data_IF_816241853502
#
_entry.id   IF_816241853502
#
_cell.length_a   1.000
_cell.length_b   1.000
_cell.length_c   1.000
_cell.angle_alpha   90.00
_cell.angle_beta   90.00
_cell.angle_gamma   90.00
#
_symmetry.space_group_name_H-M   'P 1'
#
loop_
_entity.id
_entity.type
_entity.pdbx_description
1 polymer ?
#
# COMPACT_ATOMS: atom_id res chain seq x y z
N UNK A 1 12.07 -28.44 -4.88
CA UNK A 1 10.36 -28.54 -5.21
C UNK A 1 9.39 -27.47 -6.73
N UNK A 2 9.03 -27.69 -7.92
CA UNK A 2 8.46 -26.89 -8.44
C UNK A 2 8.33 -25.95 -7.99
N UNK A 3 8.60 -24.53 -8.61
CA UNK A 3 7.87 -23.21 -8.04
C UNK A 3 6.65 -23.06 -8.45
N UNK A 4 5.75 -23.65 -9.55
CA UNK A 4 4.61 -23.45 -10.43
C UNK A 4 3.43 -24.47 -9.54
N UNK A 5 3.36 -24.50 -7.85
CA UNK A 5 2.65 -25.42 -7.69
C UNK A 5 0.75 -25.40 -8.44
N UNK A 6 0.13 -23.95 -8.31
CA UNK A 6 -0.96 -23.95 -8.92
C UNK A 6 -1.05 -23.71 -10.09
N UNK A 7 0.17 -23.53 -10.77
CA UNK A 7 -0.18 -23.19 -12.64
C UNK A 7 0.32 -24.46 -12.97
N UNK A 8 1.08 -25.19 -12.28
CA UNK A 8 1.07 -26.72 -13.46
C UNK A 8 -0.40 -27.69 -13.50
N UNK A 9 -1.33 -26.97 -13.17
CA UNK A 9 -2.52 -27.27 -13.48
C UNK A 9 -3.09 -27.13 -14.61
N UNK A 10 -2.52 -25.77 -15.17
CA UNK A 10 -2.90 -25.35 -16.63
C UNK A 10 -1.52 -25.43 -17.60
N UNK A 11 -0.24 -25.97 -17.05
CA UNK A 11 0.51 -26.01 -17.51
C UNK A 11 1.24 -27.49 -18.11
N UNK A 12 1.03 -28.35 -17.16
CA UNK A 12 1.74 -29.35 -17.10
C UNK A 12 0.56 -30.66 -17.15
N UNK A 13 1.47 -31.99 -18.66
CA UNK A 13 0.43 -33.03 -18.69
C UNK A 13 -0.36 -32.78 -20.32
N UNK A 14 -0.44 -33.84 -21.16
CA UNK A 14 -0.92 -33.84 -22.85
C UNK A 14 -2.38 -33.77 -22.38
N UNK A 15 -2.75 -33.42 -21.81
CA UNK A 15 -4.34 -32.79 -21.26
C UNK A 15 -4.27 -31.16 -21.25
N UNK A 16 -3.35 -30.73 -21.08
CA UNK A 16 -2.99 -29.45 -20.92
C UNK A 16 -2.69 -28.82 -22.31
N UNK A 17 -2.74 -29.55 -23.14
CA UNK A 17 -2.10 -28.64 -24.96
C UNK A 17 -2.91 -27.42 -25.00
N UNK A 18 -4.53 -27.57 -24.77
CA UNK A 18 -5.06 -26.73 -25.28
C UNK A 18 -4.93 -25.63 -24.34
N UNK A 19 -4.54 -25.29 -23.23
CA UNK A 19 -3.98 -24.51 -22.56
C UNK A 19 -3.00 -23.63 -22.44
N UNK A 20 -2.08 -24.78 -22.91
CA UNK A 20 -0.25 -23.67 -23.16
C UNK A 20 -0.64 -23.43 -24.73
N UNK A 21 -1.74 -23.80 -25.44
CA UNK A 21 -1.42 -23.16 -27.08
C UNK A 21 -2.18 -21.61 -26.96
N UNK A 22 -2.88 -21.18 -25.61
CA UNK A 22 -3.81 -20.29 -25.58
C UNK A 22 -2.53 -19.47 -24.75
N UNK A 23 -1.65 -19.73 -23.54
CA UNK A 23 -0.39 -19.13 -23.21
C UNK A 23 0.48 -18.77 -24.27
N UNK A 24 0.91 -19.33 -24.73
CA UNK A 24 1.83 -19.48 -26.47
C UNK A 24 1.40 -18.15 -27.14
N UNK A 25 0.22 -18.13 -26.87
CA UNK A 25 -0.37 -16.57 -28.27
C UNK A 25 0.39 -15.73 -27.43
N UNK A 26 0.34 -15.90 -25.73
CA UNK A 26 0.30 -14.09 -25.27
C UNK A 26 1.56 -14.71 -24.39
N UNK A 27 3.23 -15.28 -25.32
CA UNK A 27 4.13 -14.97 -25.16
C UNK A 27 4.61 -16.16 -24.19
N UNK A 28 4.03 -17.53 -24.03
CA UNK A 28 5.11 -18.34 -23.43
C UNK A 28 5.48 -19.33 -24.35
N UNK A 29 6.88 -19.02 -23.94
CA UNK A 29 8.27 -20.32 -24.26
C UNK A 29 7.61 -21.89 -24.24
N UNK A 30 8.53 -22.71 -24.68
CA UNK A 30 8.64 -24.45 -23.89
C UNK A 30 9.53 -24.21 -22.70
N UNK A 31 10.54 -23.16 -22.40
CA UNK A 31 10.95 -23.47 -21.19
C UNK A 31 9.59 -22.27 -19.78
N UNK A 32 9.03 -21.92 -20.55
CA UNK A 32 7.81 -21.02 -19.21
C UNK A 32 7.17 -21.63 -18.42
N UNK A 33 6.68 -22.88 -19.20
CA UNK A 33 5.53 -23.75 -18.24
C UNK A 33 6.25 -24.02 -17.07
N UNK A 34 7.51 -24.75 -16.96
CA UNK A 34 7.61 -24.45 -15.31
C UNK A 34 8.09 -23.45 -14.53
N UNK A 35 8.13 -22.35 -14.82
CA UNK A 35 8.21 -21.37 -13.94
C UNK A 35 7.01 -20.73 -13.18
N UNK A 36 6.79 -20.21 -12.19
CA UNK A 36 5.60 -19.87 -11.55
C UNK A 36 5.17 -18.84 -12.35
N UNK A 37 3.77 -18.96 -12.53
CA UNK A 37 2.99 -17.56 -13.32
C UNK A 37 2.34 -16.31 -12.33
N UNK A 38 2.61 -15.41 -12.27
CA UNK A 38 3.01 -14.17 -11.20
C UNK A 38 1.52 -12.97 -11.87
N UNK A 39 0.72 -13.40 -11.40
CA UNK A 39 -0.39 -12.08 -11.54
C UNK A 39 0.11 -10.87 -11.14
N UNK A 40 -0.28 -9.77 -12.10
CA UNK A 40 0.41 -8.41 -11.83
C UNK A 40 -1.38 -7.76 -11.64
N UNK A 41 -1.71 -7.52 -10.82
CA UNK A 41 -2.99 -6.53 -10.49
C UNK A 41 -2.98 -5.17 -11.15
N UNK A 42 -2.88 -4.82 -12.05
CA UNK A 42 -2.24 -3.14 -12.76
C UNK A 42 -3.83 -2.35 -11.90
N UNK A 43 -3.84 -1.41 -11.02
CA UNK A 43 -4.59 -0.57 -10.84
C UNK A 43 -4.15 1.18 -11.46
N UNK A 44 -3.51 0.88 -12.66
CA UNK A 44 -3.40 1.95 -13.55
C UNK A 44 -4.57 2.25 -14.33
N UNK A 45 -4.85 4.05 -14.30
CA UNK A 45 -6.21 4.16 -14.42
C UNK A 45 -5.74 5.82 -14.86
N UNK A 46 -6.18 6.73 -15.60
CA UNK A 46 -6.07 8.14 -15.79
C UNK A 46 -7.29 8.69 -15.67
N UNK A 47 -8.51 8.04 -14.49
CA UNK A 47 -9.51 8.88 -13.94
C UNK A 47 -9.35 9.90 -12.91
N UNK A 48 -7.41 9.67 -12.63
CA UNK A 48 -7.23 10.14 -11.02
C UNK A 48 -5.77 10.13 -11.12
N UNK A 49 -5.72 11.45 -10.14
CA UNK A 49 -4.13 11.03 -10.08
C UNK A 49 -3.37 9.92 -9.24
N UNK A 50 -4.20 9.50 -8.68
CA UNK A 50 -3.30 8.21 -7.38
C UNK A 50 -3.58 7.09 -8.28
N UNK A 51 -3.43 7.04 -9.47
CA UNK A 51 -3.44 5.37 -10.42
C UNK A 51 -2.85 5.58 -11.42
N UNK A 52 -2.55 7.68 -12.16
CA UNK A 52 -2.44 7.67 -12.83
C UNK A 52 -0.84 7.30 -13.24
N UNK A 53 0.24 7.83 -12.23
CA UNK A 53 1.23 6.70 -11.82
C UNK A 53 1.48 5.44 -12.11
N UNK A 54 0.94 4.57 -12.26
CA UNK A 54 1.35 3.26 -11.80
C UNK A 54 1.96 2.84 -12.79
N UNK A 55 1.67 3.08 -14.36
CA UNK A 55 1.98 2.23 -15.30
C UNK A 55 3.57 1.42 -15.40
N UNK A 56 4.50 2.91 -15.09
CA UNK A 56 5.62 2.70 -15.21
C UNK A 56 6.02 1.69 -13.82
N UNK A 57 5.70 1.77 -12.82
CA UNK A 57 6.09 1.10 -11.48
C UNK A 57 5.51 -0.67 -12.19
N UNK A 58 4.51 -0.92 -12.82
CA UNK A 58 4.11 -2.07 -13.48
C UNK A 58 5.25 -2.29 -14.29
N UNK A 59 5.83 -1.89 -15.25
CA UNK A 59 6.44 -2.09 -16.38
C UNK A 59 7.98 -2.35 -15.53
N UNK A 60 8.05 -1.67 -14.82
CA UNK A 60 9.57 -1.86 -14.08
C UNK A 60 9.44 -3.60 -13.52
N UNK A 61 8.08 -4.08 -12.47
CA UNK A 61 8.27 -5.14 -11.80
C UNK A 61 7.92 -6.52 -12.57
N UNK A 62 7.47 -6.36 -13.69
CA UNK A 62 7.18 -6.92 -15.04
C UNK A 62 8.31 -7.17 -15.51
N UNK A 63 9.19 -6.29 -15.87
CA UNK A 63 11.01 -7.15 -16.29
C UNK A 63 11.52 -7.30 -15.11
N UNK A 64 11.64 -7.00 -13.55
CA UNK A 64 12.30 -7.73 -12.58
C UNK A 64 11.34 -9.02 -12.50
N UNK A 65 10.08 -9.51 -12.47
CA UNK A 65 9.54 -10.82 -12.36
C UNK A 65 10.28 -11.56 -13.29
N UNK A 66 10.43 -11.24 -14.46
CA UNK A 66 10.96 -12.30 -15.71
C UNK A 66 12.35 -12.45 -15.76
N UNK A 67 13.27 -11.66 -15.18
CA UNK A 67 14.64 -11.44 -15.13
C UNK A 67 14.74 -12.89 -13.71
N UNK A 68 14.09 -12.78 -12.46
CA UNK A 68 13.78 -13.52 -11.69
C UNK A 68 13.14 -14.96 -11.72
N UNK A 69 13.16 -15.10 -13.27
CA UNK A 69 12.66 -16.82 -13.82
C UNK A 69 11.07 -17.05 -13.44
N UNK A 70 10.48 -15.65 -12.89
CA UNK A 70 8.66 -16.06 -13.37
C UNK A 70 7.91 -15.80 -14.08
N UNK A 71 6.87 -16.01 -14.91
CA UNK A 71 5.59 -15.34 -15.89
C UNK A 71 5.33 -14.67 -15.48
N UNK A 72 5.29 -12.97 -15.96
CA UNK A 72 4.45 -12.44 -15.23
C UNK A 72 3.12 -12.01 -16.25
N UNK A 73 1.94 -12.39 -15.50
CA UNK A 73 1.09 -11.75 -16.03
C UNK A 73 -0.16 -10.88 -15.55
N UNK A 74 0.17 -9.49 -16.36
CA UNK A 74 -1.38 -8.51 -16.13
C UNK A 74 -2.37 -8.28 -16.51
N UNK A 75 -2.89 -7.94 -15.32
CA UNK A 75 -4.97 -7.65 -15.61
C UNK A 75 -5.67 -6.40 -14.74
N UNK A 76 -5.96 -5.77 -15.50
CA UNK A 76 -6.44 -4.50 -15.12
C UNK A 76 -7.78 -4.75 -13.54
N UNK A 77 -7.40 -4.23 -12.54
CA UNK A 77 -8.34 -3.68 -11.35
C UNK A 77 -8.82 -2.61 -11.45
N UNK A 78 -10.53 -2.29 -11.31
CA UNK A 78 -11.08 -1.28 -11.84
C UNK A 78 -10.43 -0.44 -9.99
N UNK A 79 -10.71 0.84 -10.73
CA UNK A 79 -10.67 1.77 -9.10
C UNK A 79 -11.79 3.17 -9.37
N UNK A 80 -11.62 3.73 -8.37
CA UNK A 80 -12.71 5.01 -8.25
C UNK A 80 -12.15 6.12 -7.18
N UNK A 81 -12.45 7.15 -7.32
CA UNK A 81 -11.32 8.49 -6.76
C UNK A 81 -12.26 9.02 -5.62
N UNK A 82 -11.61 9.34 -3.98
CA UNK A 82 -12.85 9.54 -3.45
C UNK A 82 -12.97 11.65 -3.11
N UNK A 83 -11.33 11.89 -3.81
CA UNK A 83 -11.28 12.96 -4.18
C UNK A 83 -12.37 13.55 -5.24
N UNK A 84 -12.22 12.80 -6.46
CA UNK A 84 -13.58 13.72 -6.89
C UNK A 84 -14.71 13.50 -6.75
N UNK A 85 -14.98 12.48 -6.25
CA UNK A 85 -16.42 11.91 -6.12
C UNK A 85 -17.23 12.56 -4.80
N UNK A 86 -16.15 13.29 -4.24
CA UNK A 86 -16.49 14.22 -2.67
C UNK A 86 -17.32 14.97 -3.09
N UNK A 87 -18.98 14.99 -2.20
CA UNK A 87 -19.80 15.88 -2.40
C UNK A 87 -20.72 15.55 -3.23
N UNK A 88 -20.73 14.61 -4.03
CA UNK A 88 -21.72 14.04 -5.23
C UNK A 88 -22.03 12.71 -4.94
N UNK A 89 -23.20 12.27 -5.43
CA UNK A 89 -24.34 10.87 -5.72
C UNK A 89 -22.95 9.48 -6.01
N UNK A 90 -21.70 10.28 -6.81
CA UNK A 90 -20.66 9.43 -6.81
C UNK A 90 -19.73 9.02 -5.54
N UNK A 91 -19.86 8.85 -4.62
CA UNK A 91 -19.89 8.97 -3.69
C UNK A 91 -19.92 7.82 -2.36
N UNK A 92 -21.09 7.20 -3.05
CA UNK A 92 -22.23 6.14 -2.79
C UNK A 92 -21.43 4.76 -3.25
N UNK A 93 -20.63 4.96 -4.21
CA UNK A 93 -19.37 4.01 -5.15
C UNK A 93 -18.25 4.22 -4.57
N UNK A 94 -17.81 4.61 -3.41
CA UNK A 94 -16.39 4.65 -2.84
C UNK A 94 -16.02 3.39 -2.36
N UNK A 95 -16.85 2.89 -1.02
CA UNK A 95 -16.45 1.99 -0.34
C UNK A 95 -16.75 0.36 -1.12
N UNK A 96 -18.07 0.49 -1.99
CA UNK A 96 -18.24 -0.85 -2.51
C UNK A 96 -17.21 -1.00 -3.26
N UNK A 97 -16.51 -0.65 -4.13
CA UNK A 97 -15.48 -0.38 -4.64
C UNK A 97 -14.30 -1.22 -4.14
N UNK A 98 -13.41 -1.14 -2.83
CA UNK A 98 -13.21 -2.23 -2.45
C UNK A 98 -13.45 -3.64 -2.41
N UNK A 99 -15.03 -3.75 -1.96
CA UNK A 99 -15.04 -5.36 -2.25
C UNK A 99 -14.98 -6.23 -4.12
N UNK A 100 -15.51 -4.76 -4.80
CA UNK A 100 -15.13 -5.24 -6.32
C UNK A 100 -13.41 -5.25 -6.72
N UNK A 101 -12.71 -4.86 -6.17
CA UNK A 101 -11.33 -4.59 -6.38
C UNK A 101 -10.65 -5.92 -5.99
N UNK A 102 -11.76 -6.38 -4.74
CA UNK A 102 -11.17 -7.55 -3.84
C UNK A 102 -11.63 -8.96 -5.08
N UNK A 103 -12.89 -9.14 -5.06
CA UNK A 103 -13.41 -10.26 -6.21
C UNK A 103 -12.93 -10.07 -7.46
N UNK A 104 -12.30 -8.77 -7.95
CA UNK A 104 -11.82 -8.99 -9.36
C UNK A 104 -10.19 -9.76 -9.50
N UNK A 105 -9.44 -9.01 -8.18
CA UNK A 105 -7.83 -9.98 -8.42
C UNK A 105 -8.34 -11.32 -7.76
N UNK A 106 -8.98 -11.91 -7.06
CA UNK A 106 -9.70 -13.04 -6.44
C UNK A 106 -10.02 -14.15 -8.03
N UNK A 107 -10.95 -13.35 -8.47
CA UNK A 107 -11.75 -13.78 -9.44
C UNK A 107 -10.01 -14.00 -10.50
N UNK A 108 -9.38 -13.30 -10.70
CA UNK A 108 -8.55 -13.36 -11.96
C UNK A 108 -7.33 -14.66 -12.21
N UNK A 109 -6.78 -14.72 -10.29
CA UNK A 109 -5.71 -15.15 -9.89
C UNK A 109 -6.24 -16.93 -9.67
N UNK A 110 -7.25 -16.71 -8.85
CA UNK A 110 -7.95 -17.97 -9.47
C UNK A 110 -8.07 -18.74 -10.40
N UNK A 111 -9.00 -18.33 -11.36
CA UNK A 111 -9.34 -18.39 -12.40
C UNK A 111 -8.24 -18.59 -13.69
N UNK A 112 -7.06 -18.19 -13.27
CA UNK A 112 -5.91 -18.38 -14.14
C UNK A 112 -4.83 -19.52 -13.60
N UNK A 113 -4.88 -20.32 -12.12
CA UNK A 113 -4.59 -20.77 -11.78
C UNK A 113 -2.77 -19.69 -11.07
N UNK A 114 -2.70 -19.05 -11.08
CA UNK A 114 -1.83 -18.73 -11.16
C UNK A 114 -0.77 -18.48 -9.52
N UNK A 115 0.56 -18.53 -9.42
CA UNK A 115 1.11 -18.84 -7.89
C UNK A 115 1.21 -18.12 -7.45
N UNK A 116 1.18 -16.48 -7.49
CA UNK A 116 1.30 -15.68 -6.90
C UNK A 116 0.68 -14.75 -6.80
N UNK A 117 1.07 -13.13 -6.53
CA UNK A 117 0.24 -11.99 -6.80
C UNK A 117 0.97 -10.87 -6.62
N UNK A 118 1.05 -9.23 -7.52
CA UNK A 118 1.72 -8.44 -7.31
C UNK A 118 0.53 -7.51 -7.30
N UNK A 119 0.13 -6.54 -6.45
CA UNK A 119 -0.82 -5.78 -6.44
C UNK A 119 -0.59 -4.40 -6.35
N UNK A 120 -0.56 -3.92 -7.57
CA UNK A 120 -0.05 -2.18 -7.67
C UNK A 120 -1.29 -1.50 -7.34
N UNK A 121 -1.43 -0.76 -6.22
CA UNK A 121 -3.18 0.25 -6.19
C UNK A 121 -2.21 1.46 -5.33
N UNK A 122 -3.09 2.55 -5.32
CA UNK A 122 -3.07 3.64 -5.24
C UNK A 122 -4.18 5.24 -4.42
N UNK A 123 -5.03 4.23 -5.10
CA UNK A 123 -6.17 5.05 -3.85
C UNK A 123 -7.02 4.42 -3.09
N UNK A 124 -7.39 4.99 -2.47
CA UNK A 124 -7.64 4.54 -0.73
C UNK A 124 -8.53 3.61 -0.61
N UNK A 125 -8.99 3.11 -1.30
CA UNK A 125 -10.32 1.87 -1.38
C UNK A 125 -9.13 0.55 -2.19
N UNK A 126 -8.28 0.98 -2.41
CA UNK A 126 -7.22 0.02 -3.57
C UNK A 126 -6.49 -0.91 -2.54
N UNK A 127 -6.12 -0.11 -1.77
CA UNK A 127 -5.53 -0.78 -0.75
C UNK A 127 -5.92 -2.25 -0.02
N UNK A 128 -7.07 -1.85 0.77
CA UNK A 128 -7.81 -2.67 1.46
C UNK A 128 -8.17 -3.39 0.41
N UNK A 129 -9.11 -3.20 -0.47
CA UNK A 129 -9.62 -4.69 -1.42
C UNK A 129 -8.43 -5.19 -2.18
N UNK A 130 -7.31 -5.11 -2.04
CA UNK A 130 -6.07 -5.92 -2.58
C UNK A 130 -5.94 -6.97 -1.70
N UNK A 131 -5.51 -6.25 -0.32
CA UNK A 131 -5.57 -6.96 0.58
C UNK A 131 -6.08 -8.09 1.23
N UNK A 132 -7.33 -7.50 1.31
CA UNK A 132 -8.72 -8.65 1.20
C UNK A 132 -8.41 -9.77 0.07
N UNK A 133 -8.17 -9.64 -0.79
CA UNK A 133 -8.08 -10.63 -2.03
C UNK A 133 -6.85 -11.49 -1.63
N UNK A 134 -5.74 -10.77 -1.53
CA UNK A 134 -4.35 -11.88 -1.38
C UNK A 134 -4.71 -12.52 0.13
N UNK A 135 -5.52 -12.28 1.03
CA UNK A 135 -6.04 -13.25 1.87
C UNK A 135 -6.65 -14.23 2.08
N UNK A 136 -7.60 -14.23 1.42
CA UNK A 136 -8.53 -15.07 0.59
C UNK A 136 -8.66 -16.24 -0.39
N UNK A 137 -7.28 -15.56 -1.53
CA UNK A 137 -6.45 -16.70 -1.90
C UNK A 137 -5.65 -17.18 -1.47
N UNK A 138 -4.89 -16.46 -0.46
CA UNK A 138 -3.86 -17.53 0.45
C UNK A 138 -2.35 -17.73 -0.74
N UNK A 139 -2.48 -16.95 -1.74
CA UNK A 139 -0.97 -17.61 -2.84
C UNK A 139 -0.34 -16.73 -2.10
N UNK A 140 1.69 -16.42 -1.87
CA UNK A 140 2.22 -16.01 -2.07
C UNK A 140 2.02 -14.25 -2.68
N UNK A 141 1.93 -13.49 -2.10
CA UNK A 141 1.37 -12.01 -2.86
C UNK A 141 2.01 -10.71 -2.39
N UNK A 142 1.89 -10.08 -2.68
CA UNK A 142 3.25 -8.31 -2.27
C UNK A 142 2.26 -7.44 -2.43
N UNK A 143 2.05 -6.50 -1.85
CA UNK A 143 1.34 -5.35 -1.79
C UNK A 143 2.24 -4.09 -2.59
N UNK A 144 2.49 -3.14 -3.58
CA UNK A 144 2.92 -2.34 -4.09
C UNK A 144 1.86 -0.83 -3.80
N UNK A 145 2.62 0.04 -3.19
CA UNK A 145 1.96 1.41 -3.21
C UNK A 145 2.09 1.67 -4.39
N UNK A 146 1.58 3.05 -4.89
CA UNK A 146 2.09 3.40 -6.17
C UNK A 146 2.58 5.17 -5.63
N UNK A 147 2.42 5.74 -4.81
CA UNK A 147 3.44 6.59 -4.18
C UNK A 147 2.42 7.48 -3.69
N UNK A 148 3.39 8.66 -3.41
CA UNK A 148 2.25 10.00 -2.32
C UNK A 148 2.29 10.97 -3.51
N UNK A 149 1.38 11.59 -3.59
CA UNK A 149 1.33 13.04 -4.46
C UNK A 149 2.64 14.04 -3.97
N UNK A 150 3.50 14.77 -4.20
CA UNK A 150 4.47 16.33 -4.17
C UNK A 150 3.39 16.91 -3.43
N UNK A 151 3.42 18.50 -2.69
CA UNK A 151 2.71 18.50 -2.19
C UNK A 151 2.69 20.13 -3.15
N UNK A 152 1.72 20.66 -3.32
CA UNK A 152 1.34 21.80 -3.96
C UNK A 152 2.22 23.06 -3.92
N UNK A 153 2.13 23.91 -4.59
CA UNK A 153 2.56 25.37 -3.91
C UNK A 153 1.77 26.59 -4.51
N UNK A 154 1.38 27.31 -3.82
CA UNK A 154 0.86 29.28 -4.22
C UNK A 154 1.27 30.13 -2.87
N UNK A 155 1.53 30.91 -3.78
CA UNK A 155 2.39 32.14 -2.76
C UNK A 155 3.23 31.92 -1.93
N UNK A 156 4.10 30.95 -2.05
CA UNK A 156 5.15 29.88 -1.08
C UNK A 156 4.15 29.19 -0.14
N UNK A 157 2.82 29.00 0.07
CA UNK A 157 2.49 28.01 1.05
C UNK A 157 2.52 27.03 0.51
N UNK A 158 2.77 25.81 1.02
CA UNK A 158 2.50 24.36 0.63
C UNK A 158 0.91 24.15 0.68
N UNK A 159 0.44 23.69 0.01
CA UNK A 159 -0.78 22.59 -1.00
C UNK A 159 -0.91 21.71 -0.51
N UNK A 160 -2.22 20.83 -0.44
CA UNK A 160 -2.74 19.79 -0.50
C UNK A 160 -4.07 19.47 -0.95
N UNK A 161 -4.95 18.68 -1.57
CA UNK A 161 -6.12 18.88 -1.68
C UNK A 161 -7.31 18.92 -0.92
N UNK A 162 -6.84 18.83 0.44
CA UNK A 162 -7.68 19.22 2.04
C UNK A 162 -7.51 21.52 1.37
N UNK A 163 -6.43 21.80 1.06
CA UNK A 163 -6.54 23.34 1.02
C UNK A 163 -7.64 23.85 -0.28
N UNK A 164 -7.92 23.04 -1.22
CA UNK A 164 -8.70 23.59 -1.89
C UNK A 164 -10.06 22.91 -2.02
N UNK A 165 -10.73 22.09 -0.78
CA UNK A 165 -11.73 22.22 -0.11
C UNK A 165 -11.73 23.05 1.07
N UNK A 166 -10.77 23.64 1.70
CA UNK A 166 -11.01 24.56 2.75
C UNK A 166 -11.00 25.91 1.91
N UNK A 167 -10.50 26.19 0.70
CA UNK A 167 -10.81 27.75 -0.43
C UNK A 167 -12.04 27.71 -0.42
N UNK A 168 -13.13 26.71 -0.94
CA UNK A 168 -14.42 26.97 -1.19
C UNK A 168 -14.82 27.51 0.02
N UNK A 169 -14.56 26.69 1.38
CA UNK A 169 -15.57 27.84 2.57
C UNK A 169 -14.97 28.81 2.42
N UNK A 170 -13.81 29.36 2.39
CA UNK A 170 -13.20 30.59 2.35
C UNK A 170 -13.67 31.50 1.45
N UNK A 171 -13.74 31.16 0.28
CA UNK A 171 -14.24 32.05 -0.63
C UNK A 171 -15.81 32.50 -1.31
N UNK A 172 -16.58 31.52 -0.04
CA UNK A 172 -18.15 31.75 -0.04
C UNK A 172 -18.21 32.34 1.03
N UNK A 173 -17.14 32.60 2.05
CA UNK A 173 -17.70 33.24 3.03
C UNK A 173 -16.55 34.63 2.97
N UNK A 174 -16.53 34.87 1.77
CA UNK A 174 -15.59 36.75 1.05
C UNK A 174 -14.70 36.93 2.03
N UNK A 175 -13.73 35.89 2.16
CA UNK A 175 -12.45 35.79 2.89
C UNK A 175 -11.49 35.46 2.12
N UNK A 176 -11.64 35.74 0.49
CA UNK A 176 -10.37 34.76 -0.15
C UNK A 176 -10.74 35.80 -1.37
N UNK A 177 -9.81 36.13 -2.31
CA UNK A 177 -10.01 36.48 -3.36
C UNK A 177 -10.16 35.22 -4.48
N UNK A 178 -10.38 35.95 -5.96
CA UNK A 178 -10.48 34.92 -6.91
C UNK A 178 -9.44 34.19 -7.57
N UNK A 179 -8.39 35.50 -7.14
CA UNK A 179 -6.95 34.87 -7.98
C UNK A 179 -6.71 33.37 -7.04
N UNK A 180 -6.76 33.85 -5.23
CA UNK A 180 -6.48 32.80 -4.11
C UNK A 180 -6.98 31.49 -4.70
N UNK A 181 -8.14 31.57 -5.10
CA UNK A 181 -9.39 30.63 -4.96
C UNK A 181 -8.72 29.82 -6.09
N UNK A 182 -9.04 30.39 -7.33
CA UNK A 182 -8.14 29.49 -8.62
C UNK A 182 -6.68 29.22 -8.93
N UNK A 183 -5.39 29.91 -7.81
CA UNK A 183 -4.60 29.61 -7.57
C UNK A 183 -4.07 28.85 -7.01
N UNK A 184 -5.28 27.94 -5.80
CA UNK A 184 -5.19 26.96 -5.40
C UNK A 184 -5.56 25.68 -5.87
N UNK A 185 -6.88 26.44 -6.76
CA UNK A 185 -7.28 24.91 -7.40
C UNK A 185 -6.33 24.26 -8.49
N UNK A 186 -5.73 25.72 -8.86
CA UNK A 186 -4.79 24.82 -10.23
C UNK A 186 -3.39 24.12 -9.80
N UNK A 187 -2.56 24.66 -8.40
CA UNK A 187 -1.38 24.31 -8.05
C UNK A 187 -1.90 23.11 -6.74
N UNK A 188 -2.76 22.90 -6.13
CA UNK A 188 -2.83 21.56 -5.05
C UNK A 188 -2.57 20.49 -5.15
N UNK A 189 -2.80 19.86 -6.96
CA UNK A 189 -2.46 18.73 -6.71
C UNK A 189 -1.14 18.83 -7.57
N UNK A 190 0.35 18.94 -7.97
CA UNK A 190 0.97 18.66 -8.92
C UNK A 190 1.18 18.01 -9.99
N UNK A 191 1.28 16.62 -8.64
CA UNK A 191 1.76 15.45 -9.59
C UNK A 191 1.03 14.00 -9.67
N UNK A 192 1.25 12.90 -10.55
CA UNK A 192 0.85 11.74 -9.63
C UNK A 192 1.09 11.14 -8.69
N UNK A 193 0.01 10.69 -7.69
CA UNK A 193 0.32 9.91 -6.60
C UNK A 193 -0.84 10.41 -5.59
N UNK A 194 -1.03 9.51 -4.63
CA UNK A 194 -2.08 9.80 -3.51
C UNK A 194 -2.06 10.80 -3.01
N UNK A 195 -3.12 11.17 -2.32
CA UNK A 195 -3.32 12.36 -1.32
C UNK A 195 -2.31 12.92 0.23
N UNK A 196 -1.45 13.46 -0.68
CA UNK A 196 -0.26 13.74 0.76
C UNK A 196 -0.46 13.63 2.06
N UNK A 197 -1.79 13.72 2.73
CA UNK A 197 -1.62 13.46 4.44
C UNK A 197 -1.54 12.74 4.56
N UNK A 198 -1.77 12.34 6.02
CA UNK A 198 -2.14 11.12 6.82
C UNK A 198 -3.19 10.11 6.52
N UNK A 199 -4.25 10.50 5.58
CA UNK A 199 -5.21 10.10 5.34
C UNK A 199 -5.59 8.10 4.60
N UNK A 200 -6.69 8.00 4.36
CA UNK A 200 -6.80 6.15 4.51
C UNK A 200 -5.44 5.62 3.72
N UNK A 201 -5.24 6.42 2.67
CA UNK A 201 -4.28 5.91 1.20
C UNK A 201 -2.63 5.80 2.06
N UNK A 202 -2.29 6.91 2.72
CA UNK A 202 -0.93 6.38 3.82
C UNK A 202 -1.19 5.90 4.85
N UNK A 203 -2.15 5.98 4.76
CA UNK A 203 -2.71 5.38 6.95
C UNK A 203 -2.41 3.90 6.14
N UNK A 204 -3.19 3.30 5.13
CA UNK A 204 -3.63 1.91 5.08
C UNK A 204 -2.05 1.18 4.47
N UNK A 205 -1.46 1.94 3.63
CA UNK A 205 -0.23 2.11 2.95
C UNK A 205 1.42 1.44 3.62
N UNK A 206 1.15 2.62 4.70
CA UNK A 206 2.09 2.72 6.04
C UNK A 206 1.59 1.17 6.96
N UNK A 207 0.28 0.93 6.90
CA UNK A 207 0.23 0.16 8.20
C UNK A 207 0.52 -1.73 7.57
N UNK A 208 0.34 -1.62 6.14
CA UNK A 208 0.71 -3.10 5.25
C UNK A 208 2.48 -3.23 5.25
N UNK A 209 3.33 -1.90 5.76
CA UNK A 209 4.48 -2.35 6.44
C UNK A 209 4.72 -2.51 7.72
N UNK A 210 4.24 -2.24 8.26
CA UNK A 210 4.39 -2.70 9.87
C UNK A 210 3.57 -4.53 10.08
N UNK A 211 2.40 -4.60 9.28
CA UNK A 211 1.49 -5.71 8.82
C UNK A 211 3.10 -7.00 8.35
N UNK A 212 3.48 -6.50 7.36
CA UNK A 212 4.74 -7.56 6.56
C UNK A 212 4.83 -7.59 5.28
N UNK A 213 3.35 -7.16 5.14
CA UNK A 213 3.22 -7.06 3.36
C UNK A 213 3.47 -6.48 2.53
N UNK A 214 4.32 -5.55 2.85
CA UNK A 214 5.11 -4.71 1.96
C UNK A 214 6.48 -4.41 2.48
N UNK A 215 7.70 -4.08 1.42
CA UNK A 215 8.72 -3.65 1.28
C UNK A 215 8.70 -2.57 2.60
N UNK A 216 9.91 -2.14 3.66
CA UNK A 216 9.61 -1.56 4.44
C UNK A 216 10.67 -0.42 3.65
N UNK A 217 9.82 0.84 4.27
CA UNK A 217 10.31 2.06 3.60
C UNK A 217 9.57 2.35 2.33
N UNK A 218 8.77 1.39 2.09
CA UNK A 218 8.00 1.88 0.50
C UNK A 218 6.82 2.71 0.15
N UNK A 219 6.27 2.99 1.40
CA UNK A 219 5.05 3.04 1.30
C UNK A 219 4.85 4.80 1.37
N UNK A 220 6.26 5.69 1.53
CA UNK A 220 6.39 6.80 1.98
C UNK A 220 6.69 8.13 0.49
N UNK A 221 6.95 7.27 -0.31
CA UNK A 221 8.03 7.47 -1.17
C UNK A 221 7.13 8.23 -2.43
N UNK A 222 7.40 9.26 -2.86
CA UNK A 222 6.75 9.96 -3.77
C UNK A 222 6.44 9.54 -5.40
N UNK A 223 4.81 8.89 -5.72
CA UNK A 223 4.70 8.26 -7.09
C UNK A 223 5.87 9.09 -8.26
N UNK A 224 5.68 10.46 -8.70
CA UNK A 224 6.91 10.66 -9.52
C UNK A 224 8.23 10.45 -9.74
N UNK A 225 8.52 9.96 -8.32
CA UNK A 225 10.01 9.38 -8.39
C UNK A 225 11.09 8.49 -8.48
N UNK A 226 11.81 8.48 -9.38
CA UNK A 226 12.17 7.46 -9.78
C UNK A 226 12.62 5.72 -8.77
N UNK A 227 12.94 6.19 -7.62
CA UNK A 227 13.00 5.60 -6.48
C UNK A 227 11.64 4.47 -6.37
N UNK A 228 10.33 5.07 -6.61
CA UNK A 228 9.23 4.38 -6.62
C UNK A 228 9.37 2.98 -7.32
N UNK A 229 9.59 3.49 -8.75
CA UNK A 229 9.90 2.39 -9.67
C UNK A 229 10.63 0.97 -9.27
N UNK A 230 11.76 1.65 -9.05
CA UNK A 230 12.76 0.74 -8.25
C UNK A 230 12.46 -0.02 -6.96
N UNK A 231 11.44 0.61 -6.48
CA UNK A 231 10.93 0.39 -5.18
C UNK A 231 9.79 -1.11 -6.04
N UNK A 232 8.99 -0.95 -6.73
CA UNK A 232 8.11 -1.44 -7.52
C UNK A 232 9.35 -3.03 -8.34
N UNK A 233 10.23 -2.72 -8.51
CA UNK A 233 11.21 -3.85 -8.70
C UNK A 233 11.63 -4.97 -7.61
N UNK A 234 11.89 -4.11 -6.49
CA UNK A 234 12.55 -4.92 -5.63
C UNK A 234 10.83 -5.64 -5.13
N UNK A 235 10.00 -5.21 -4.92
CA UNK A 235 9.08 -5.76 -4.43
C UNK A 235 8.85 -6.93 -5.59
N UNK A 236 8.72 -6.95 -6.22
CA UNK A 236 8.85 -8.09 -7.53
C UNK A 236 10.05 -9.45 -7.33
N UNK A 237 10.83 -8.80 -6.86
CA UNK A 237 12.44 -9.63 -6.57
C UNK A 237 11.68 -10.66 -5.25
N UNK A 238 11.13 -9.69 -4.62
CA UNK A 238 11.01 -10.02 -2.61
C UNK A 238 9.26 -11.48 -3.01
N UNK A 239 8.81 -10.69 -3.96
CA UNK A 239 7.47 -11.88 -4.07
C UNK A 239 8.03 -13.74 -5.10
N UNK A 240 8.96 -13.40 -5.81
CA UNK A 240 9.19 -14.20 -6.51
C UNK A 240 10.48 -15.33 -5.39
N UNK A 241 11.09 -14.56 -4.36
CA UNK A 241 11.77 -15.57 -3.45
C UNK A 241 10.66 -16.09 -2.35
N UNK A 242 9.64 -14.91 -1.88
CA UNK A 242 8.34 -15.52 -1.14
C UNK A 242 7.50 -16.71 -1.59
N UNK A 243 7.52 -16.55 -3.25
CA UNK A 243 7.06 -18.23 -4.21
C UNK A 243 8.28 -19.43 -3.83
N UNK A 244 9.30 -18.90 -3.44
CA UNK A 244 10.15 -20.17 -3.45
C UNK A 244 10.24 -20.40 -2.26
N UNK A 245 9.95 -20.08 -1.01
CA UNK A 245 9.73 -20.29 1.00
C UNK A 245 8.35 -20.75 1.23
N UNK A 246 7.14 -20.26 -0.09
CA UNK A 246 6.03 -20.35 -0.32
C UNK A 246 5.17 -20.03 1.20
N UNK A 247 6.09 -18.55 1.28
CA UNK A 247 5.54 -17.38 2.24
C UNK A 247 3.63 -16.89 1.97
N UNK A 248 3.00 -17.04 2.90
CA UNK A 248 1.91 -17.08 2.13
C UNK A 248 1.42 -15.77 2.87
N UNK A 249 0.12 -14.58 2.47
CA UNK A 249 -0.29 -14.14 3.17
C UNK A 249 -1.10 -14.05 4.99
N UNK A 250 -1.25 -15.42 4.86
CA UNK A 250 -1.98 -15.52 6.41
C UNK A 250 -0.91 -16.39 7.05
N UNK A 251 0.10 -16.38 6.79
CA UNK A 251 1.84 -16.36 7.66
C UNK A 251 1.85 -15.52 8.24
N UNK A 252 1.75 -14.09 7.14
CA UNK A 252 2.46 -12.82 8.01
C UNK A 252 1.30 -12.02 8.52
N UNK A 253 0.39 -12.49 8.33
CA UNK A 253 -1.22 -11.68 8.68
C UNK A 253 -1.94 -12.57 9.76
N UNK A 254 -1.24 -12.10 11.31
CA UNK A 254 -1.37 -13.03 12.63
C UNK A 254 -1.83 -11.91 13.22
N UNK A 255 -2.89 -11.95 14.20
CA UNK A 255 -3.30 -11.47 15.62
C UNK A 255 -2.01 -10.16 16.28
N UNK A 256 -0.88 -10.63 16.40
CA UNK A 256 0.24 -10.12 16.81
C UNK A 256 0.85 -8.71 15.38
N UNK A 257 0.92 -9.20 13.83
CA UNK A 257 1.17 -8.26 12.95
C UNK A 257 -0.01 -7.36 13.08
N UNK A 258 -1.65 -7.34 13.26
CA UNK A 258 -2.37 -6.62 13.07
C UNK A 258 -2.39 -5.61 14.27
N UNK A 259 -1.95 -6.15 15.49
CA UNK A 259 -1.28 -5.16 16.47
C UNK A 259 -0.26 -4.41 16.18
N UNK A 260 0.58 -4.89 15.38
CA UNK A 260 1.64 -4.10 14.96
C UNK A 260 1.23 -2.90 14.11
N UNK A 261 0.31 -3.06 13.04
CA UNK A 261 -0.50 -2.34 12.22
C UNK A 261 -0.94 -1.00 12.59
N UNK A 262 -1.45 -1.53 13.88
CA UNK A 262 -2.61 -0.52 14.34
C UNK A 262 -1.83 0.00 15.68
N UNK A 263 -1.00 -0.12 15.77
CA UNK A 263 -0.09 0.44 16.69
C UNK A 263 0.69 1.66 15.46
N UNK A 264 1.17 0.89 14.50
CA UNK A 264 1.44 2.11 13.49
C UNK A 264 0.44 2.97 13.25
N UNK A 265 -0.60 2.79 13.10
CA UNK A 265 -1.78 3.62 12.45
C UNK A 265 -2.22 4.78 13.81
N UNK A 266 -1.77 4.02 15.10
CA UNK A 266 -1.98 5.17 16.37
C UNK A 266 -0.65 5.90 16.52
N UNK A 267 0.34 5.97 16.51
CA UNK A 267 1.65 6.66 16.32
C UNK A 267 1.66 7.50 15.20
N UNK A 268 1.04 7.34 13.75
CA UNK A 268 1.11 8.61 12.97
C UNK A 268 -0.35 9.34 13.17
N UNK A 269 -1.29 8.82 13.78
CA UNK A 269 -2.34 9.71 13.96
C UNK A 269 -2.79 9.28 12.45
N UNK A 270 -3.03 8.01 11.95
CA UNK A 270 -3.45 7.32 11.05
C UNK A 270 -5.10 8.23 10.60
N UNK A 271 -5.87 7.70 9.67
CA UNK A 271 -7.71 7.61 9.70
C UNK A 271 -7.88 6.62 10.10
N UNK A 272 -9.46 7.32 10.95
CA UNK A 272 -9.95 6.43 11.35
C UNK A 272 -11.16 5.39 10.14
N UNK A 273 -11.04 5.39 9.53
CA UNK A 273 -11.31 4.18 7.64
C UNK A 273 -10.23 3.00 8.17
N UNK A 274 -9.33 3.31 8.67
CA UNK A 274 -8.53 2.40 9.26
C UNK A 274 -9.09 0.83 9.96
N UNK A 275 -10.15 1.58 10.68
CA UNK A 275 -10.98 0.38 11.83
C UNK A 275 -11.88 -0.01 10.89
N UNK A 276 -12.56 0.50 10.09
CA UNK A 276 -13.39 -0.41 9.18
C UNK A 276 -12.80 -1.41 8.07
N UNK A 277 -11.36 -0.93 7.49
CA UNK A 277 -10.53 -1.68 6.82
C UNK A 277 -9.98 -2.92 7.65
N UNK A 278 -9.28 -2.57 8.99
CA UNK A 278 -8.52 -3.70 9.37
C UNK A 278 -9.92 -5.00 9.91
N UNK A 279 -10.85 -4.32 10.00
CA UNK A 279 -11.96 -5.31 9.97
C UNK A 279 -12.34 -6.06 9.43
N UNK A 280 -12.14 -5.81 8.43
CA UNK A 280 -12.50 -6.62 6.98
C UNK A 280 -11.33 -7.66 6.57
N UNK A 281 -9.85 -6.63 6.65
CA UNK A 281 -8.85 -7.69 6.49
C UNK A 281 -8.38 -8.65 7.70
N UNK A 282 -8.64 -8.36 8.55
CA UNK A 282 -9.06 -9.65 9.97
C UNK A 282 -9.67 -10.82 9.90
N UNK A 283 -11.00 -10.68 9.38
CA UNK A 283 -11.74 -11.53 8.66
C UNK A 283 -11.38 -12.16 7.64
N UNK A 284 -11.30 -11.15 6.73
CA UNK A 284 -10.23 -12.09 5.02
C UNK A 284 -9.38 -13.24 5.70
N UNK A 285 -8.60 -12.58 7.28
CA UNK A 285 -6.74 -13.20 7.15
C UNK A 285 -7.30 -14.78 8.39
N UNK A 286 -8.98 -14.52 8.59
CA UNK A 286 -9.11 -15.88 9.74
C UNK A 286 -9.14 -15.20 10.88
N UNK A 287 -8.96 -13.86 11.35
CA UNK A 287 -8.27 -13.90 12.08
C UNK A 287 -9.13 -13.35 13.54
N UNK A 288 -9.72 -13.15 14.38
CA UNK A 288 -10.36 -13.00 15.60
C UNK A 288 -9.95 -11.54 15.98
N UNK A 289 -10.75 -10.31 15.37
CA UNK A 289 -10.41 -9.06 15.99
C UNK A 289 -11.59 -7.93 15.70
N UNK A 290 -11.44 -7.67 16.93
CA UNK A 290 -12.86 -6.66 17.00
C UNK A 290 -12.25 -4.91 17.43
N UNK A 291 -13.74 -4.38 17.26
CA UNK A 291 -13.57 -2.69 17.63
C UNK A 291 -12.50 -2.36 19.00
N UNK A 292 -13.02 -3.08 20.01
CA UNK A 292 -11.98 -3.11 21.24
C UNK A 292 -10.88 -3.63 21.57
N UNK A 293 -10.54 -4.21 20.21
CA UNK A 293 -8.80 -4.33 20.04
C UNK A 293 -8.05 -3.50 19.60
N UNK A 294 -8.59 -2.11 18.65
CA UNK A 294 -8.14 -1.09 18.65
C UNK A 294 -7.86 -0.35 19.63
N UNK A 295 -9.46 -0.18 20.72
CA UNK A 295 -8.89 0.51 21.94
C UNK A 295 -7.71 0.35 23.02
N UNK A 296 -7.64 -0.87 23.29
CA UNK A 296 -6.31 -1.46 23.70
C UNK A 296 -5.69 -1.32 23.12
N UNK A 297 -5.06 -0.89 21.86
CA UNK A 297 -3.46 -0.63 21.16
C UNK A 297 -3.75 0.55 21.58
N UNK A 298 -4.30 1.43 21.13
CA UNK A 298 -4.81 3.08 21.07
C UNK A 298 -4.41 3.61 22.84
N UNK A 299 -4.45 2.78 23.96
CA UNK A 299 -4.23 3.40 25.45
C UNK A 299 -2.89 3.37 25.47
N UNK A 300 -1.91 2.44 24.52
CA UNK A 300 -0.21 2.40 25.10
C UNK A 300 0.45 2.78 23.64
N UNK A 301 -0.22 3.64 22.74
CA UNK A 301 0.50 4.02 22.07
C UNK A 301 0.21 5.58 21.81
N UNK A 302 1.09 6.31 22.16
CA UNK A 302 1.27 7.52 21.87
C UNK A 302 1.53 7.97 20.25
N UNK A 303 0.99 9.50 19.95
CA UNK A 303 1.27 9.94 18.47
C UNK A 303 2.59 10.61 18.75
N UNK A 304 3.07 10.13 17.77
CA UNK A 304 4.32 10.44 17.24
C UNK A 304 4.55 11.49 16.02
N UNK A 305 3.44 11.11 15.24
CA UNK A 305 4.17 12.12 13.92
C UNK A 305 3.21 13.39 13.47
N UNK A 306 3.93 14.33 13.31
CA UNK A 306 3.57 15.56 13.27
C UNK A 306 2.64 15.62 11.80
N UNK A 307 1.80 15.16 11.26
CA UNK A 307 1.40 14.84 10.09
C UNK A 307 -0.22 14.98 9.57
N UNK A 308 -0.22 15.84 8.61
CA UNK A 308 -1.38 16.37 7.73
C UNK A 308 -2.52 15.23 8.14
N UNK A 309 -3.98 15.36 8.36
CA UNK A 309 -4.67 16.56 8.48
C UNK A 309 -4.78 16.82 9.75
N UNK A 310 -3.60 16.56 10.82
CA UNK A 310 -3.73 16.76 12.13
C UNK A 310 -2.23 17.59 12.19
N UNK A 311 -1.54 17.13 12.19
CA UNK A 311 0.13 18.31 12.28
C UNK A 311 0.18 18.97 10.56
N UNK A 312 1.09 19.48 10.52
CA UNK A 312 2.02 19.88 9.42
C UNK A 312 2.49 19.57 8.67
N UNK A 313 3.16 18.80 8.68
CA UNK A 313 3.76 17.96 7.32
C UNK A 313 2.98 16.86 6.69
N UNK A 314 3.58 16.49 5.35
CA UNK A 314 2.76 15.65 4.37
C UNK A 314 3.58 13.78 4.39
N UNK A 315 3.46 13.11 3.54
CA UNK A 315 4.18 12.14 3.49
C UNK A 315 5.57 11.85 2.71
N UNK A 316 5.88 13.08 2.24
CA UNK A 316 7.03 13.24 1.41
C UNK A 316 8.22 13.90 2.63
N UNK A 317 7.71 14.20 3.54
CA UNK A 317 8.80 15.08 4.56
C UNK A 317 8.80 13.83 5.42
N UNK A 318 7.61 13.20 5.93
CA UNK A 318 7.85 11.94 6.77
C UNK A 318 8.63 10.46 6.36
N UNK A 319 9.05 10.56 4.63
CA UNK A 319 10.03 9.56 3.98
C UNK A 319 10.77 10.23 4.56
N UNK A 320 11.55 11.45 4.18
CA UNK A 320 13.35 12.28 4.69
C UNK A 320 13.29 12.09 6.34
N UNK A 321 12.04 11.88 6.74
CA UNK A 321 12.17 12.04 7.98
C UNK A 321 13.02 10.59 8.78
N UNK A 322 12.68 9.26 8.15
CA UNK A 322 13.39 7.85 8.18
C UNK A 322 11.63 7.19 8.21
N UNK A 323 10.52 7.77 7.69
CA UNK A 323 9.27 6.93 7.54
C UNK A 323 9.01 6.13 8.60
N UNK A 324 8.19 5.11 8.39
CA UNK A 324 7.39 4.07 8.47
C UNK A 324 8.83 3.33 9.40
N UNK A 325 10.09 2.65 8.69
CA UNK A 325 11.08 1.97 8.98
C UNK A 325 11.61 3.05 10.90
N UNK A 326 11.77 4.45 10.98
CA UNK A 326 12.21 4.84 12.24
C UNK A 326 10.77 4.68 13.70
N UNK A 327 9.53 4.73 12.97
CA UNK A 327 8.58 4.93 13.50
C UNK A 327 8.20 3.27 14.23
N UNK A 328 8.58 2.24 13.18
CA UNK A 328 8.41 0.88 13.81
C UNK A 328 9.43 0.32 14.89
N UNK A 329 10.38 1.07 14.44
CA UNK A 329 12.19 0.95 15.53
C UNK A 329 11.74 0.91 16.76
N UNK A 330 11.08 2.67 16.93
CA UNK A 330 10.85 3.12 18.00
C UNK A 330 9.96 2.47 18.95
N UNK A 331 8.34 2.33 18.12
CA UNK A 331 7.59 0.85 18.90
C UNK A 331 8.46 -0.15 19.07
N UNK A 332 9.24 -0.63 18.63
CA UNK A 332 9.73 -2.14 19.26
C UNK A 332 10.50 -1.62 20.49
N UNK A 333 11.30 -0.81 20.55
CA UNK A 333 12.39 -0.54 21.46
C UNK A 333 11.73 -0.49 22.67
N UNK A 334 10.10 0.46 22.54
CA UNK A 334 9.27 0.46 23.97
C UNK A 334 8.65 -1.02 24.13
N UNK A 335 8.58 -1.67 23.20
CA UNK A 335 7.74 -3.17 23.70
C UNK A 335 6.35 -3.15 23.28
N UNK A 336 6.30 -1.83 22.02
CA UNK A 336 4.46 -2.15 21.22
C UNK A 336 4.54 -2.30 20.04
N UNK A 337 5.80 -3.30 19.60
CA UNK A 337 5.34 -4.11 18.16
C UNK A 337 5.96 -5.16 18.71
N UNK A 338 5.55 -5.93 18.09
CA UNK A 338 5.62 -7.61 17.74
C UNK A 338 6.66 -8.47 16.86
N UNK A 339 8.25 -8.04 17.51
CA UNK A 339 9.75 -8.24 16.41
C UNK A 339 9.70 -9.41 15.87
N UNK A 340 8.89 -10.59 16.29
CA UNK A 340 9.09 -11.97 15.77
C UNK A 340 8.31 -12.00 14.76
N UNK A 341 6.64 -11.17 14.36
CA UNK A 341 6.60 -11.54 13.26
C UNK A 341 7.02 -11.51 11.83
N UNK A 342 6.91 -12.82 11.13
CA UNK A 342 7.33 -12.70 9.69
C UNK A 342 7.05 -11.53 9.17
N UNK A 343 7.69 -11.28 8.14
CA UNK A 343 7.32 -10.78 6.65
C UNK A 343 7.63 -11.30 5.75
N UNK A 344 6.97 -10.38 4.60
CA UNK A 344 6.81 -11.05 3.04
C UNK A 344 8.11 -11.35 2.29
N UNK A 345 9.30 -10.71 3.38
CA UNK A 345 10.81 -11.05 3.06
C UNK A 345 11.62 -12.34 3.36
N UNK A 346 10.32 -12.69 4.30
CA UNK A 346 11.13 -13.88 5.14
C UNK A 346 11.72 -13.64 6.35
N UNK A 347 12.29 -12.46 6.79
CA UNK A 347 12.70 -11.95 8.01
C UNK A 347 11.79 -11.27 8.93
N UNK A 348 12.04 -11.77 10.09
CA UNK A 348 10.84 -11.09 11.53
C UNK A 348 11.15 -9.53 11.20
N UNK A 349 10.17 -8.64 11.83
CA UNK A 349 10.18 -7.69 11.89
C UNK A 349 11.00 -7.14 12.51
N UNK A 350 11.54 -7.44 13.96
CA UNK A 350 12.72 -7.02 14.44
C UNK A 350 13.91 -7.34 13.79
N UNK A 351 14.30 -8.53 13.06
CA UNK A 351 15.86 -8.63 11.79
C UNK A 351 15.40 -7.30 11.01
N UNK A 352 14.57 -6.71 10.28
CA UNK A 352 14.16 -6.16 9.24
C UNK A 352 14.48 -4.37 10.07
N UNK A 353 14.41 -4.15 11.03
CA UNK A 353 14.73 -3.08 11.87
C UNK A 353 15.94 -3.08 12.36
N UNK A 354 16.57 -4.06 12.37
CA UNK A 354 17.83 -4.00 12.61
C UNK A 354 18.85 -2.75 13.26
N UNK A 355 19.09 -2.57 11.24
CA UNK A 355 19.96 -1.08 10.75
C UNK A 355 19.14 0.12 11.43
N UNK A 356 17.90 0.30 11.67
CA UNK A 356 17.49 1.22 12.02
C UNK A 356 17.62 2.02 13.55
N UNK A 357 17.83 3.33 13.62
CA UNK A 357 18.32 3.56 14.64
C UNK A 357 17.15 3.74 15.77
N UNK A 358 17.75 3.81 17.09
CA UNK A 358 16.52 3.96 17.97
C UNK A 358 15.92 4.96 18.27
N UNK A 359 16.60 6.19 18.04
CA UNK A 359 15.70 7.42 18.19
C UNK A 359 15.59 7.90 17.06
N UNK A 360 14.96 9.08 16.48
CA UNK A 360 14.46 9.92 15.14
C UNK A 360 15.34 10.93 15.11
N UNK A 361 16.18 10.96 13.73
CA UNK A 361 17.61 12.48 13.95
C UNK A 361 16.98 13.70 14.61
N UNK A 362 17.65 14.27 15.20
CA UNK A 362 17.52 15.34 15.79
C UNK A 362 17.62 16.86 14.81
N UNK A 363 17.56 16.60 13.42
CA UNK A 363 17.53 17.66 12.62
C UNK A 363 16.50 17.84 11.35
N UNK A 364 15.42 17.04 12.54
CA UNK A 364 13.70 17.06 12.27
C UNK A 364 12.87 17.33 12.87
N UNK A 365 11.74 17.83 12.93
CA UNK A 365 10.63 17.56 13.92
C UNK A 365 9.61 16.92 13.29
N UNK A 366 9.32 15.86 12.07
CA UNK A 366 8.20 15.35 11.98
C UNK A 366 7.82 13.98 12.75
N UNK A 367 8.91 13.84 12.98
CA UNK A 367 8.74 12.12 13.95
C UNK A 367 9.49 12.80 15.50
N UNK A 368 8.83 12.88 16.23
CA UNK A 368 8.88 13.04 17.51
C UNK A 368 9.63 12.62 18.17
N UNK A 369 10.55 12.76 19.15
CA UNK A 369 10.67 11.91 19.79
C UNK A 369 9.68 11.16 21.34
N UNK A 370 9.88 10.05 21.63
CA UNK A 370 9.01 9.12 22.35
C UNK A 370 8.74 9.72 23.65
N UNK A 371 9.72 10.62 24.51
CA UNK A 371 9.83 11.41 25.71
C UNK A 371 9.04 13.04 25.22
N UNK A 372 8.58 13.31 24.19
CA UNK A 372 7.71 14.24 23.59
C UNK A 372 7.01 14.50 22.57
N UNK A 373 5.74 13.27 22.61
CA UNK A 373 4.78 12.96 21.35
C UNK A 373 4.54 14.09 21.81
N UNK A 374 3.15 14.23 20.37
CA UNK A 374 2.10 15.10 19.93
C UNK A 374 1.04 15.09 20.96
N UNK A 375 0.76 13.87 21.19
CA UNK A 375 -0.51 13.69 22.22
C UNK A 375 -0.12 11.60 22.76
N UNK A 376 -0.41 11.77 24.11
CA UNK A 376 0.25 10.61 24.85
C UNK A 376 -0.95 9.83 24.72
#
# INVERSE_FOLDING_TARGET
MPLNKRSHLITAGVARAPNRAMLRAVGFGDRDFDKPIVGVANGHSTMNPCNAGIQPLVDRALAALHDAGAMPQVFGVPTVTDGIGMGTEAMKYSLVSREVIADCIETAVNGQAMDGVLVCGGCDKNMPGGMIAMLRMNVPGIYVYAGTIKPGKWKGQDLTVVSAFEAVGSYTAGRMSDEDFIGIEKNACPSVGACGGMFTANTMSSSFEALGMSVLGSSQMASPDPEKADSAAQSALVLVNAIKQDIKPRDIVTRKSIENAVALIMATGGSTNAVLHYLAIAHAAKVKWTIDDFERVRRKVPVLCDLKPSGRYVAVDFHRAGGVPQVLKMLLKHGLLHGDCITITGRTMAQALKDVQDAPRPDQDVIRPWANPLYK
#
